data_IF_197242790741
#
_entry.id   IF_197242790741
#
_cell.length_a   1.000
_cell.length_b   1.000
_cell.length_c   1.000
_cell.angle_alpha   90.00
_cell.angle_beta   90.00
_cell.angle_gamma   90.00
#
_symmetry.space_group_name_H-M   'P 1'
#
loop_
_entity.id
_entity.type
_entity.pdbx_description
1 polymer ?
#
# COMPACT_ATOMS: atom_id res chain seq x y z
N UNK A 1 23.97 -19.71 -25.72
CA UNK A 1 22.32 -20.43 -25.62
C UNK A 1 21.95 -19.67 -24.38
N UNK A 2 20.76 -18.80 -24.21
CA UNK A 2 19.82 -18.30 -24.06
C UNK A 2 20.20 -18.24 -22.14
N UNK A 3 19.51 -17.53 -21.79
CA UNK A 3 18.09 -16.75 -21.34
C UNK A 3 18.15 -15.33 -20.82
N UNK A 4 17.63 -14.16 -21.34
CA UNK A 4 17.42 -13.25 -21.09
C UNK A 4 16.18 -12.99 -20.05
N UNK A 5 16.43 -12.00 -18.98
CA UNK A 5 15.74 -12.21 -18.03
C UNK A 5 14.57 -10.70 -18.41
N UNK A 6 14.17 -10.44 -19.24
CA UNK A 6 13.01 -9.60 -19.18
C UNK A 6 12.37 -9.63 -17.92
N UNK A 7 12.54 -8.49 -17.07
CA UNK A 7 11.28 -8.30 -16.25
C UNK A 7 9.93 -7.27 -16.81
N UNK A 8 9.00 -7.58 -17.24
CA UNK A 8 7.76 -6.73 -18.14
C UNK A 8 7.49 -6.33 -16.67
N UNK A 9 7.51 -4.53 -16.18
CA UNK A 9 6.61 -3.81 -16.09
C UNK A 9 5.29 -3.75 -16.65
N UNK A 10 4.05 -4.20 -16.02
CA UNK A 10 3.17 -3.76 -16.79
C UNK A 10 2.08 -2.62 -16.36
N UNK A 11 2.17 -1.96 -17.48
CA UNK A 11 1.31 -0.59 -17.62
C UNK A 11 0.14 -1.08 -16.69
N UNK A 12 -0.24 -0.47 -15.83
CA UNK A 12 -1.95 0.02 -15.31
C UNK A 12 -3.13 0.83 -15.68
N UNK A 13 -3.77 0.90 -17.02
CA UNK A 13 -4.26 1.85 -17.37
C UNK A 13 -5.60 2.28 -16.15
N UNK A 14 -5.72 3.30 -15.88
CA UNK A 14 -6.56 3.54 -15.12
C UNK A 14 -7.65 4.52 -16.20
N UNK A 15 -9.22 4.59 -15.67
CA UNK A 15 -10.00 5.37 -15.98
C UNK A 15 -10.59 6.11 -15.38
N UNK A 16 -10.50 7.56 -15.34
CA UNK A 16 -11.06 8.46 -14.45
C UNK A 16 -12.19 8.76 -15.11
N UNK A 17 -13.47 8.88 -13.98
CA UNK A 17 -14.81 9.44 -14.03
C UNK A 17 -15.00 10.24 -13.36
N UNK A 18 -14.75 11.57 -13.13
CA UNK A 18 -14.92 12.76 -12.89
C UNK A 18 -16.64 13.43 -12.01
N UNK A 19 -16.89 12.49 -10.55
CA UNK A 19 -18.19 12.85 -9.90
C UNK A 19 -17.59 13.46 -8.79
N UNK A 20 -17.98 14.71 -8.26
CA UNK A 20 -18.00 15.08 -6.69
C UNK A 20 -18.40 14.80 -5.66
N UNK A 21 -17.64 13.39 -5.10
CA UNK A 21 -18.35 12.70 -4.06
C UNK A 21 -17.20 12.50 -2.92
N UNK A 22 -17.07 12.45 -1.86
CA UNK A 22 -16.12 12.40 -1.26
C UNK A 22 -15.26 11.16 -2.12
N UNK A 23 -14.33 11.27 -2.08
CA UNK A 23 -13.19 10.40 -3.10
C UNK A 23 -12.63 9.24 -2.16
N UNK A 24 -13.12 7.76 -2.21
CA UNK A 24 -12.52 6.54 -1.37
C UNK A 24 -11.61 6.07 -2.49
N UNK A 25 -10.32 6.29 -1.89
CA UNK A 25 -9.58 5.10 -2.81
C UNK A 25 -9.12 4.22 -2.09
N UNK A 26 -8.77 2.68 -2.68
CA UNK A 26 -8.34 1.80 -1.99
C UNK A 26 -7.20 1.63 -2.93
N UNK A 27 -5.69 1.20 -2.22
CA UNK A 27 -4.44 1.06 -2.79
C UNK A 27 -4.62 -0.48 -2.06
N UNK A 28 -4.15 -1.64 -2.83
CA UNK A 28 -3.51 -2.96 -2.80
C UNK A 28 -2.12 -2.95 -3.34
N UNK A 29 -1.35 -3.93 -2.71
CA UNK A 29 0.01 -4.12 -2.86
C UNK A 29 0.83 -5.55 -2.29
N UNK A 30 1.67 -6.52 -2.89
CA UNK A 30 2.29 -7.02 -2.66
C UNK A 30 3.85 -6.85 -2.97
N UNK A 31 4.59 -7.14 -1.89
CA UNK A 31 6.02 -6.15 -1.63
C UNK A 31 6.66 -7.75 -1.31
N UNK A 32 8.18 -7.57 -1.91
CA UNK A 32 9.35 -8.74 -1.27
C UNK A 32 9.59 -8.44 -0.04
N UNK A 33 9.67 -7.30 0.44
CA UNK A 33 9.89 -6.84 2.21
C UNK A 33 9.66 -5.81 2.55
N UNK A 34 8.97 -5.52 3.83
CA UNK A 34 8.38 -4.17 4.06
C UNK A 34 9.71 -3.71 4.71
N UNK A 35 10.26 -2.69 4.34
CA UNK A 35 11.45 -2.03 4.85
C UNK A 35 11.13 -0.69 5.85
N UNK A 36 10.93 -0.33 6.90
CA UNK A 36 10.70 0.70 7.77
C UNK A 36 11.97 1.40 8.31
N UNK A 37 12.52 2.74 7.95
CA UNK A 37 13.64 3.42 8.55
C UNK A 37 14.84 1.77 8.16
N UNK A 38 15.04 1.65 6.41
CA UNK A 38 16.03 0.70 6.90
C UNK A 38 16.31 -0.67 7.70
N UNK A 39 14.84 -1.35 7.93
CA UNK A 39 15.14 -2.09 9.22
C UNK A 39 13.66 -2.52 8.11
N UNK A 40 13.85 -4.24 7.59
CA UNK A 40 13.07 -5.23 7.29
C UNK A 40 11.47 -5.33 8.62
N UNK A 41 10.58 -5.41 8.53
CA UNK A 41 9.29 -5.66 9.03
C UNK A 41 9.06 -7.08 8.87
N UNK A 42 9.69 -7.66 8.36
CA UNK A 42 8.99 -8.78 7.60
C UNK A 42 9.56 -9.99 7.10
N UNK A 43 11.08 -9.75 8.21
CA UNK A 43 12.23 -10.94 8.30
C UNK A 43 12.69 -11.21 6.26
N UNK A 44 12.41 -10.03 5.42
CA UNK A 44 13.09 -10.00 4.05
C UNK A 44 11.79 -10.70 3.67
N UNK A 45 10.72 -11.51 3.88
CA UNK A 45 9.38 -11.94 3.06
C UNK A 45 9.01 -11.57 2.66
N UNK A 46 7.67 -11.94 1.96
CA UNK A 46 6.86 -11.17 0.95
C UNK A 46 5.28 -10.74 1.88
N UNK A 47 5.46 -9.68 1.73
CA UNK A 47 4.14 -8.98 2.70
C UNK A 47 3.13 -8.33 1.89
N UNK A 48 1.50 -8.70 2.19
CA UNK A 48 0.70 -7.83 1.29
C UNK A 48 0.39 -6.33 2.56
N UNK A 49 0.29 -5.15 0.98
CA UNK A 49 -0.41 -3.63 2.23
C UNK A 49 -1.36 -3.82 1.37
N UNK A 50 -2.69 -2.67 2.31
CA UNK A 50 -3.17 -1.71 1.67
C UNK A 50 -3.79 -0.83 3.06
N UNK A 51 -3.69 0.23 1.54
CA UNK A 51 -4.23 1.45 2.23
C UNK A 51 -6.22 1.67 1.82
N UNK A 52 -6.62 2.32 2.67
CA UNK A 52 -8.16 3.06 2.35
C UNK A 52 -8.01 4.14 2.77
N UNK A 53 -8.19 5.32 1.93
CA UNK A 53 -8.16 6.97 1.76
C UNK A 53 -9.47 7.35 1.77
N UNK A 54 -9.93 8.83 2.75
CA UNK A 54 -11.32 9.18 2.13
C UNK A 54 -10.95 10.85 2.25
N UNK A 55 -10.89 11.40 0.84
CA UNK A 55 -10.85 12.85 0.91
C UNK A 55 -12.02 13.67 1.05
N UNK A 56 -11.92 15.31 1.50
CA UNK A 56 -13.33 15.28 1.87
C UNK A 56 -12.68 17.04 1.16
N UNK A 57 -13.88 17.26 0.86
CA UNK A 57 -14.23 18.29 -0.28
C UNK A 57 -13.26 19.94 0.64
N UNK A 58 -13.24 19.85 1.58
CA UNK A 58 -12.40 21.02 2.22
C UNK A 58 -11.09 21.02 2.42
N UNK A 59 -10.43 19.89 1.63
CA UNK A 59 -9.25 19.22 1.71
C UNK A 59 -8.44 18.69 3.32
N UNK A 60 -9.51 18.24 3.67
CA UNK A 60 -9.23 17.03 4.66
C UNK A 60 -9.06 15.82 4.05
N UNK A 61 -8.45 15.25 4.60
CA UNK A 61 -8.14 14.03 4.46
C UNK A 61 -8.12 12.89 5.90
N UNK A 62 -8.25 11.60 5.53
CA UNK A 62 -8.45 10.22 6.47
C UNK A 62 -8.21 9.42 6.24
N UNK A 63 -7.52 8.18 6.46
CA UNK A 63 -7.08 6.79 5.89
C UNK A 63 -6.63 5.80 6.73
N UNK A 64 -6.99 4.98 6.60
CA UNK A 64 -5.88 3.52 7.34
C UNK A 64 -4.82 3.17 6.48
N UNK A 65 -3.75 2.42 6.75
CA UNK A 65 -3.14 1.78 6.40
C UNK A 65 -2.69 0.68 6.89
N UNK A 66 -2.39 -0.33 6.47
CA UNK A 66 -2.13 -2.01 7.26
C UNK A 66 -1.40 -2.85 6.33
N UNK A 67 -0.27 -3.56 7.10
CA UNK A 67 0.68 -4.66 6.44
C UNK A 67 0.60 -5.68 7.25
N UNK A 68 1.04 -6.49 6.99
CA UNK A 68 1.36 -7.77 7.39
C UNK A 68 2.75 -7.86 7.86
N UNK A 69 3.52 -8.21 9.18
CA UNK A 69 4.58 -7.72 9.73
C UNK A 69 4.91 -9.49 10.12
N UNK A 70 6.44 -9.92 10.83
CA UNK A 70 6.76 -10.60 10.96
C UNK A 70 8.11 -10.29 11.99
N UNK A 71 7.44 -10.36 13.40
CA UNK A 71 8.31 -9.84 14.79
C UNK A 71 8.98 -11.03 15.69
N UNK A 72 7.86 -12.29 15.76
CA UNK A 72 8.03 -13.26 16.13
C UNK A 72 6.94 -14.76 15.65
N UNK A 73 7.11 -15.92 16.42
CA UNK A 73 6.27 -16.77 15.40
C UNK A 73 4.77 -16.80 15.31
N UNK A 74 4.49 -16.06 15.77
CA UNK A 74 2.67 -15.27 15.26
C UNK A 74 2.72 -14.58 14.44
N UNK A 75 2.03 -14.72 13.41
CA UNK A 75 1.85 -13.81 12.30
C UNK A 75 1.18 -12.42 12.60
N UNK A 76 1.41 -11.20 12.64
CA UNK A 76 1.53 -9.99 13.29
C UNK A 76 0.97 -9.05 12.13
N UNK A 77 0.02 -8.33 12.53
CA UNK A 77 -0.83 -7.19 11.81
C UNK A 77 -0.42 -5.67 12.35
N UNK A 78 0.51 -4.69 11.14
CA UNK A 78 0.76 -3.54 11.72
C UNK A 78 -0.98 -2.78 10.96
N UNK A 79 -1.74 -1.70 11.63
CA UNK A 79 -2.12 -0.57 11.42
C UNK A 79 -1.74 0.51 11.81
N UNK A 80 -2.06 1.29 11.18
CA UNK A 80 -1.64 3.35 11.21
C UNK A 80 -2.78 3.81 10.21
N UNK A 81 -3.72 4.56 11.43
CA UNK A 81 -4.96 5.05 11.36
C UNK A 81 -3.68 6.50 11.05
N UNK A 82 -4.75 7.21 10.07
CA UNK A 82 -3.86 9.12 9.90
C UNK A 82 -5.47 10.01 9.45
N UNK A 83 -4.88 11.41 10.08
CA UNK A 83 -6.19 12.76 9.48
C UNK A 83 -5.45 13.38 9.09
N UNK A 84 -5.45 14.44 8.53
CA UNK A 84 -4.83 15.77 8.46
C UNK A 84 -5.93 16.47 7.28
N UNK A 85 -5.44 17.64 7.13
CA UNK A 85 -5.93 19.26 5.98
C UNK A 85 -4.66 19.14 5.35
N UNK A 86 -4.90 19.83 4.09
CA UNK A 86 -3.93 20.47 2.96
C UNK A 86 -4.10 21.69 3.20
#
# INVERSE_FOLDING_TARGET
MRVLRSLVCGLLLSVMGAEARAEVDLTLGAYSDYVFRGVSQTDEGPTPQLSLDVYGETGWYAGIWASDVDFDESGDWELNPYLGDL
#
